data_IF_005582631551
#
_entry.id   IF_005582631551
#
_cell.length_a   1.000
_cell.length_b   1.000
_cell.length_c   1.000
_cell.angle_alpha   90.00
_cell.angle_beta   90.00
_cell.angle_gamma   90.00
#
_symmetry.space_group_name_H-M   'P 1'
#
loop_
_entity.id
_entity.type
_entity.pdbx_description
1 polymer ?
#
# COMPACT_ATOMS: atom_id res chain seq x y z
N UNK A 1 1.11 -14.89 -8.95
CA UNK A 1 0.70 -13.75 -9.55
C UNK A 1 -0.85 -14.13 -9.76
N UNK A 2 -1.87 -13.17 -8.99
CA UNK A 2 -2.79 -13.44 -9.27
C UNK A 2 -3.87 -12.70 -10.09
N UNK A 3 -3.13 -11.52 -9.94
CA UNK A 3 -3.33 -10.26 -11.42
C UNK A 3 -2.81 -10.47 -12.78
N UNK A 4 -3.31 -10.83 -13.70
CA UNK A 4 -2.38 -11.04 -15.31
C UNK A 4 -3.77 -10.57 -16.32
N UNK A 5 -2.81 -10.38 -17.53
CA UNK A 5 -3.24 -9.55 -19.33
C UNK A 5 -2.55 -9.22 -19.55
N UNK A 6 -2.84 -8.57 -20.69
CA UNK A 6 -2.43 -7.48 -21.95
C UNK A 6 -2.57 -6.03 -20.78
N UNK A 7 -3.43 -5.77 -20.16
CA UNK A 7 -3.42 -4.57 -19.79
C UNK A 7 -2.25 -3.94 -18.14
N UNK A 8 -1.47 -3.46 -18.12
CA UNK A 8 -0.56 -2.92 -17.41
C UNK A 8 -0.79 -3.28 -15.91
N UNK A 9 0.04 -3.89 -14.93
CA UNK A 9 0.21 -4.03 -13.81
C UNK A 9 0.81 -3.45 -12.98
N UNK A 10 0.14 -2.65 -12.03
CA UNK A 10 0.98 -1.97 -10.94
C UNK A 10 1.42 -2.68 -9.70
N UNK A 11 2.54 -2.96 -8.91
CA UNK A 11 2.47 -3.10 -7.75
C UNK A 11 2.63 -2.03 -6.88
N UNK A 12 2.48 -2.41 -5.86
CA UNK A 12 2.45 -1.29 -4.65
C UNK A 12 2.37 -1.63 -3.33
N UNK A 13 2.94 -1.51 -2.41
CA UNK A 13 2.99 -2.08 -0.51
C UNK A 13 3.71 -0.88 0.31
N UNK A 14 2.99 -0.67 0.99
CA UNK A 14 3.26 0.59 2.12
C UNK A 14 4.69 -0.13 3.00
N UNK A 15 5.94 0.72 2.84
CA UNK A 15 6.92 0.76 3.22
C UNK A 15 7.22 1.00 4.50
N UNK A 16 7.98 -0.05 5.48
CA UNK A 16 7.83 0.16 6.84
C UNK A 16 9.54 1.18 6.88
N UNK A 17 10.13 1.00 5.89
CA UNK A 17 11.81 2.06 5.70
C UNK A 17 11.18 3.45 6.25
N UNK A 18 12.30 4.21 6.81
CA UNK A 18 12.06 5.71 6.91
C UNK A 18 12.24 5.97 5.60
N UNK A 19 11.25 7.43 5.10
CA UNK A 19 11.10 7.98 3.88
C UNK A 19 12.66 8.52 3.51
N UNK A 20 12.98 8.33 2.70
CA UNK A 20 14.67 8.56 2.03
C UNK A 20 14.00 10.35 1.88
N UNK A 21 15.08 11.19 2.31
CA UNK A 21 15.06 12.77 2.21
C UNK A 21 14.67 12.63 0.38
N UNK A 22 14.03 13.55 0.06
CA UNK A 22 13.83 14.37 -1.34
C UNK A 22 14.35 13.99 -2.30
N UNK A 23 15.80 14.94 -1.73
CA UNK A 23 16.65 15.05 -2.21
C UNK A 23 17.60 13.91 -2.20
N UNK A 24 17.11 12.29 -1.56
CA UNK A 24 17.73 11.22 -2.09
C UNK A 24 17.38 10.24 -3.73
N UNK A 25 16.06 10.55 -3.49
CA UNK A 25 15.05 9.92 -4.13
C UNK A 25 15.26 10.92 -5.74
N UNK A 26 15.52 12.09 -5.90
CA UNK A 26 16.00 12.46 -7.13
C UNK A 26 16.92 12.46 -7.32
N UNK A 27 18.51 12.38 -6.70
CA UNK A 27 19.55 12.11 -6.88
C UNK A 27 20.09 10.86 -7.62
N UNK A 28 18.88 9.99 -6.90
CA UNK A 28 19.05 8.24 -7.75
C UNK A 28 18.20 8.31 -8.86
N UNK A 29 17.14 8.88 -9.17
CA UNK A 29 16.65 8.94 -10.71
C UNK A 29 17.52 9.78 -11.15
N UNK A 30 18.58 10.93 -11.18
CA UNK A 30 19.10 11.37 -12.23
C UNK A 30 20.34 10.48 -12.62
N UNK A 31 20.85 10.01 -11.66
CA UNK A 31 21.65 8.57 -11.97
C UNK A 31 21.40 7.88 -12.84
N UNK A 32 19.95 7.10 -12.34
CA UNK A 32 19.42 6.47 -13.45
C UNK A 32 19.23 6.63 -14.72
N UNK A 33 18.31 8.10 -15.13
CA UNK A 33 18.24 9.01 -16.20
C UNK A 33 19.54 8.69 -17.12
N UNK A 34 20.90 9.07 -16.44
CA UNK A 34 22.34 8.68 -16.95
C UNK A 34 22.85 7.45 -17.57
N UNK A 35 22.31 6.35 -16.86
CA UNK A 35 23.40 5.53 -16.38
C UNK A 35 22.08 4.34 -17.16
N UNK A 36 20.81 3.80 -16.70
CA UNK A 36 19.80 2.94 -16.97
C UNK A 36 18.36 3.61 -17.43
N UNK A 37 17.42 3.60 -18.19
CA UNK A 37 16.47 4.46 -18.44
C UNK A 37 15.32 3.06 -18.36
N UNK A 38 15.81 2.00 -18.19
CA UNK A 38 14.82 1.66 -18.22
C UNK A 38 14.29 1.45 -16.35
N UNK A 39 15.44 1.80 -15.64
CA UNK A 39 15.49 1.51 -14.48
C UNK A 39 14.64 2.91 -13.56
N UNK A 40 15.51 3.80 -14.41
CA UNK A 40 14.78 5.16 -14.23
C UNK A 40 13.28 5.37 -14.26
N UNK A 41 13.11 4.35 -15.57
CA UNK A 41 11.42 4.51 -15.84
C UNK A 41 10.66 3.97 -14.46
N UNK A 42 11.29 2.48 -13.85
CA UNK A 42 10.64 1.56 -13.28
C UNK A 42 10.51 2.70 -11.88
N UNK A 43 11.42 3.34 -11.24
CA UNK A 43 11.96 4.07 -10.32
C UNK A 43 10.99 5.15 -10.39
N UNK A 44 10.96 5.74 -11.44
CA UNK A 44 9.82 7.45 -11.41
C UNK A 44 8.18 6.54 -11.40
N UNK A 45 7.83 5.18 -12.15
CA UNK A 45 6.47 4.58 -11.61
C UNK A 45 6.41 4.58 -9.82
N UNK A 46 7.32 3.71 -9.46
CA UNK A 46 7.31 3.15 -8.33
C UNK A 46 7.13 4.78 -7.22
N UNK A 47 7.67 5.76 -7.34
CA UNK A 47 7.74 7.17 -6.82
C UNK A 47 6.22 8.20 -6.87
N UNK A 48 5.90 7.74 -8.05
CA UNK A 48 4.45 8.44 -8.46
C UNK A 48 3.02 7.49 -8.08
N UNK A 49 3.62 6.10 -8.04
CA UNK A 49 2.57 4.87 -7.06
C UNK A 49 2.82 5.52 -5.83
N UNK A 50 3.42 5.68 -4.95
CA UNK A 50 3.79 5.32 -3.56
C UNK A 50 2.77 7.14 -3.07
N UNK A 51 3.00 8.27 -3.97
CA UNK A 51 2.46 9.53 -4.12
C UNK A 51 1.36 9.48 -3.92
N UNK A 52 0.76 8.66 -4.65
CA UNK A 52 -0.77 8.65 -4.93
C UNK A 52 -1.03 7.84 -3.90
N UNK A 53 -0.66 6.71 -3.50
CA UNK A 53 -0.86 5.99 -2.28
C UNK A 53 -1.46 6.72 -1.20
N UNK A 54 0.05 7.52 -0.62
CA UNK A 54 -0.09 7.92 0.71
C UNK A 54 -0.56 9.17 0.59
N UNK A 55 -1.00 9.87 -0.44
CA UNK A 55 -1.84 11.54 -0.66
C UNK A 55 -0.77 12.56 -0.04
N UNK A 56 -1.21 13.54 0.80
CA UNK A 56 -0.66 15.05 1.08
C UNK A 56 0.01 14.37 2.74
N UNK A 57 -0.09 13.01 2.84
CA UNK A 57 0.18 12.27 4.59
C UNK A 57 1.71 12.28 4.55
N UNK A 58 2.99 13.08 3.86
CA UNK A 58 3.90 13.41 3.65
C UNK A 58 4.11 14.58 4.59
N UNK A 59 2.64 15.06 5.32
CA UNK A 59 3.27 15.93 6.36
C UNK A 59 3.80 15.60 7.71
N UNK A 60 4.64 14.79 7.43
CA UNK A 60 5.63 14.96 8.86
C UNK A 60 5.00 14.10 10.19
N UNK A 61 3.48 13.95 10.53
CA UNK A 61 3.18 14.16 11.76
C UNK A 61 2.51 13.08 12.20
N UNK A 62 1.47 12.54 11.02
CA UNK A 62 0.64 11.17 11.22
C UNK A 62 1.09 9.83 10.62
N UNK A 63 1.48 9.29 11.35
CA UNK A 63 1.77 7.88 11.04
C UNK A 63 3.16 7.18 10.53
N UNK A 64 3.76 6.43 11.72
CA UNK A 64 4.85 5.71 11.01
C UNK A 64 4.36 4.75 9.93
N UNK A 65 5.10 4.45 8.98
CA UNK A 65 4.39 3.28 8.09
C UNK A 65 4.42 2.34 8.95
N UNK A 66 3.98 1.84 9.49
CA UNK A 66 3.53 -0.25 9.52
C UNK A 66 3.55 -1.18 8.38
N UNK A 67 4.88 -1.34 8.06
CA UNK A 67 4.77 -2.14 7.11
C UNK A 67 4.40 -3.41 7.59
N UNK A 68 4.36 -4.71 6.97
CA UNK A 68 4.01 -5.94 7.06
C UNK A 68 2.19 -6.38 6.66
N UNK A 69 2.39 -6.68 6.50
CA UNK A 69 0.75 -7.55 5.79
C UNK A 69 0.16 -8.45 7.07
N UNK A 70 0.96 -8.31 7.92
CA UNK A 70 0.21 -9.66 8.93
C UNK A 70 -0.07 -8.88 10.33
N UNK A 71 0.03 -7.77 10.04
CA UNK A 71 -0.70 -7.07 11.17
C UNK A 71 -1.87 -5.93 10.85
N UNK A 72 -3.24 -5.64 11.99
CA UNK A 72 -4.31 -4.91 11.50
C UNK A 72 -3.69 -3.56 11.38
N UNK A 73 -2.93 -2.98 11.88
CA UNK A 73 -2.29 -1.96 10.95
C UNK A 73 -1.84 -1.77 9.34
N UNK A 74 -1.19 -2.55 9.19
CA UNK A 74 -0.35 -2.86 8.02
C UNK A 74 -1.44 -3.17 7.07
N UNK A 75 -2.48 -4.27 7.51
CA UNK A 75 -3.87 -4.30 7.00
C UNK A 75 -4.52 -2.85 6.54
N UNK A 76 -4.62 -2.18 7.07
CA UNK A 76 -5.70 -0.56 7.15
C UNK A 76 -4.83 -0.01 6.49
N UNK A 77 -3.61 0.27 6.11
CA UNK A 77 -2.71 1.45 5.57
C UNK A 77 -2.58 1.01 4.07
N UNK A 78 -2.65 -0.65 3.84
CA UNK A 78 -2.57 -1.13 2.80
C UNK A 78 -3.72 -0.94 1.57
N UNK A 79 -5.31 -1.13 2.61
CA UNK A 79 -6.32 -0.85 1.89
C UNK A 79 -6.95 0.63 1.80
N UNK A 80 -6.62 1.58 2.68
CA UNK A 80 -6.11 2.90 2.38
C UNK A 80 -5.32 2.92 1.28
N UNK A 81 -4.21 3.01 1.13
CA UNK A 81 -3.51 2.81 -0.08
C UNK A 81 -3.79 2.61 -1.43
N UNK A 82 -4.70 1.60 -1.78
CA UNK A 82 -5.32 0.76 -2.32
C UNK A 82 -6.69 1.56 -2.82
N UNK A 83 -7.18 1.72 -1.83
CA UNK A 83 -8.37 2.43 -1.49
C UNK A 83 -8.61 4.06 -2.49
N UNK A 84 -7.32 4.84 -2.36
CA UNK A 84 -6.92 5.88 -3.22
C UNK A 84 -6.38 5.89 -4.50
N UNK A 85 -5.61 4.78 -4.96
CA UNK A 85 -5.29 4.38 -6.21
C UNK A 85 -6.10 3.70 -7.16
N UNK A 86 -7.08 3.23 -6.11
CA UNK A 86 -8.75 2.76 -7.47
C UNK A 86 -10.06 4.22 -7.15
N UNK A 87 -9.51 5.21 -6.60
CA UNK A 87 -10.12 6.81 -6.29
C UNK A 87 -9.62 7.54 -7.39
N UNK A 88 -8.47 7.33 -7.77
CA UNK A 88 -7.70 7.95 -8.90
C UNK A 88 -8.68 8.17 -10.04
N UNK A 89 -9.17 9.09 -11.16
CA UNK A 89 -9.75 8.71 -12.09
C UNK A 89 -9.37 8.11 -13.38
N UNK A 90 -8.06 8.00 -13.04
CA UNK A 90 -7.10 7.47 -14.14
C UNK A 90 -6.63 6.00 -13.63
N UNK A 91 -7.36 5.77 -12.23
CA UNK A 91 -6.97 4.93 -11.41
C UNK A 91 -6.95 3.17 -11.41
N UNK A 92 -6.53 2.45 -11.54
CA UNK A 92 -6.67 0.71 -11.63
C UNK A 92 -8.26 0.50 -11.04
N UNK A 93 -9.26 -0.04 -12.01
CA UNK A 93 -10.36 -0.89 -11.87
C UNK A 93 -10.19 -2.08 -10.76
N UNK A 94 -9.47 -3.02 -10.88
CA UNK A 94 -9.10 -4.64 -10.52
C UNK A 94 -7.93 -3.90 -9.49
N UNK A 95 -8.14 -4.31 -8.20
CA UNK A 95 -7.21 -4.51 -7.15
C UNK A 95 -6.72 -5.82 -6.74
N UNK A 96 -5.63 -6.96 -5.89
CA UNK A 96 -5.64 -7.69 -5.25
C UNK A 96 -4.76 -7.60 -4.09
N UNK A 97 -5.72 -7.92 -2.98
CA UNK A 97 -4.51 -6.85 -1.90
C UNK A 97 -4.46 -8.51 -1.21
N UNK A 98 -3.13 -8.81 -0.56
CA UNK A 98 -3.13 -9.75 0.41
C UNK A 98 -2.60 -9.74 1.68
N UNK A 99 -3.46 -10.51 2.42
CA UNK A 99 -2.88 -10.31 4.18
C UNK A 99 -2.51 -11.24 4.61
N UNK A 100 -1.63 -11.53 5.00
CA UNK A 100 -0.04 -12.61 5.94
C UNK A 100 -0.94 -12.96 7.38
N UNK A 101 -0.65 -14.43 7.29
CA UNK A 101 -0.36 -14.54 9.25
C UNK A 101 -1.59 -15.17 10.09
N UNK A 102 -2.60 -15.75 9.06
CA UNK A 102 -3.69 -16.26 8.99
C UNK A 102 -3.58 -17.42 9.70
N UNK A 103 -2.34 -18.00 9.79
CA UNK A 103 -2.21 -19.28 10.36
C UNK A 103 -1.46 -19.19 11.98
N UNK A 104 -2.70 -19.18 12.74
CA UNK A 104 -2.69 -19.02 13.89
C UNK A 104 -1.83 -20.17 15.26
N UNK A 105 -1.48 -21.05 14.46
CA UNK A 105 -1.45 -22.41 15.23
C UNK A 105 -1.06 -22.18 16.85
N UNK A 106 -0.14 -20.97 17.28
CA UNK A 106 0.53 -20.95 18.77
C UNK A 106 -0.15 -19.49 18.59
N UNK A 107 -0.52 -19.11 20.34
CA UNK A 107 -1.48 -17.58 20.39
C UNK A 107 -2.44 -17.13 19.73
N UNK A 108 -3.78 -18.37 18.83
CA UNK A 108 -4.73 -17.93 18.26
C UNK A 108 -5.67 -16.83 19.26
N UNK A 109 -5.71 -17.71 20.35
CA UNK A 109 -6.28 -16.29 21.68
C UNK A 109 -8.19 -16.45 21.24
N UNK A 110 -8.66 -16.36 22.15
CA UNK A 110 -10.31 -15.94 21.96
C UNK A 110 -10.65 -14.58 21.05
N UNK A 111 -11.43 -13.74 21.81
CA UNK A 111 -11.78 -12.07 21.91
C UNK A 111 -10.37 -11.35 21.56
N UNK A 112 -9.39 -11.63 22.20
CA UNK A 112 -8.12 -10.81 22.26
C UNK A 112 -6.59 -11.37 21.78
N UNK A 113 -6.73 -12.21 20.84
CA UNK A 113 -6.17 -13.28 20.26
C UNK A 113 -5.21 -12.70 18.95
N UNK A 114 -4.23 -13.60 17.97
CA UNK A 114 -3.90 -13.33 17.11
C UNK A 114 -4.95 -13.22 15.79
N UNK A 115 -6.33 -14.44 16.05
CA UNK A 115 -7.16 -14.30 15.17
C UNK A 115 -7.78 -13.27 15.18
N UNK A 116 -8.55 -12.93 16.20
CA UNK A 116 -9.36 -11.66 16.40
C UNK A 116 -8.66 -10.24 16.05
N UNK A 117 -7.19 -10.11 16.62
CA UNK A 117 -6.55 -8.84 16.12
C UNK A 117 -7.02 -9.16 14.11
N UNK A 118 -6.54 -10.19 13.84
CA UNK A 118 -6.51 -10.56 12.44
C UNK A 118 -7.91 -9.35 11.71
N UNK A 119 -8.47 -10.26 12.35
CA UNK A 119 -10.51 -9.87 11.79
C UNK A 119 -10.80 -8.42 12.26
N UNK A 120 -10.05 -7.98 12.89
CA UNK A 120 -10.39 -6.60 13.52
C UNK A 120 -9.40 -5.57 12.39
N UNK A 121 -8.45 -6.02 12.20
CA UNK A 121 -7.85 -5.67 10.75
C UNK A 121 -7.86 -5.46 9.47
N UNK A 122 -9.08 -6.91 8.92
CA UNK A 122 -9.70 -7.72 7.93
C UNK A 122 -11.21 -6.27 8.07
N UNK A 123 -11.70 -6.37 9.43
CA UNK A 123 -12.72 -5.37 9.06
C UNK A 123 -12.41 -3.90 8.96
N UNK A 124 -11.33 -3.31 9.23
CA UNK A 124 -10.63 -2.14 9.49
C UNK A 124 -10.12 -1.66 7.58
N UNK A 125 -9.56 -2.59 7.09
CA UNK A 125 -9.60 -2.98 5.28
C UNK A 125 -10.73 -2.00 4.81
N UNK A 126 -11.99 -2.91 5.20
CA UNK A 126 -13.62 -2.47 4.37
C UNK A 126 -13.70 -1.20 5.01
N UNK A 127 -13.42 -0.92 6.47
CA UNK A 127 -13.82 0.47 6.58
C UNK A 127 -12.87 1.27 5.61
N UNK A 128 -11.85 1.27 5.31
CA UNK A 128 -10.82 2.42 4.88
C UNK A 128 -10.88 2.01 3.19
N UNK A 129 -11.44 1.15 2.48
CA UNK A 129 -12.15 0.70 1.36
C UNK A 129 -13.56 2.08 1.32
N UNK A 130 -14.39 1.84 2.25
CA UNK A 130 -15.72 2.65 2.48
C UNK A 130 -15.25 4.17 2.31
N UNK A 131 -14.71 4.20 3.38
CA UNK A 131 -14.10 6.27 3.21
C UNK A 131 -13.53 6.56 2.36
N UNK A 132 -12.12 5.74 1.43
CA UNK A 132 -11.60 5.97 0.22
C UNK A 132 -11.94 5.77 -1.14
N UNK A 133 -13.39 5.18 -1.59
CA UNK A 133 -13.53 4.74 -2.72
C UNK A 133 -14.97 5.84 -2.67
N UNK A 134 -15.63 6.31 -1.31
CA UNK A 134 -16.72 7.51 -1.15
C UNK A 134 -17.87 7.05 -2.00
N UNK A 135 -18.55 7.80 -2.99
CA UNK A 135 -19.25 7.76 -3.69
C UNK A 135 -19.33 6.65 -4.23
N UNK A 136 -17.81 5.67 -4.47
CA UNK A 136 -17.86 4.79 -5.37
C UNK A 136 -18.24 3.25 -4.67
N UNK A 137 -18.53 3.32 -3.48
CA UNK A 137 -18.42 2.20 -2.92
C UNK A 137 -19.39 1.63 -3.03
N UNK A 138 -20.74 2.07 -4.00
CA UNK A 138 -21.78 1.84 -3.81
C UNK A 138 -22.04 0.29 -4.70
#
# INVERSE_FOLDING_TARGET
LVIRGVAPVLGWAPQALPTPGDALAERVLDLYNHRDPLLAAALQKGLDADRMAMGDQLDGKTMKPKGGLDNAAGMRQSAQGAARLMAADDGPRIAALAFDGWDTHVNEGGATGRLANLLGGLDGAFEEFEKGLGARWQ
#
